data_IF_506371053768
#
_entry.id   IF_506371053768
#
_cell.length_a   1.000
_cell.length_b   1.000
_cell.length_c   1.000
_cell.angle_alpha   90.00
_cell.angle_beta   90.00
_cell.angle_gamma   90.00
#
_symmetry.space_group_name_H-M   'P 1'
#
loop_
_entity.id
_entity.type
_entity.pdbx_description
1 polymer ?
#
# COMPACT_ATOMS: atom_id res chain seq x y z
N UNK A 1 -19.03 12.65 54.54
CA UNK A 1 -19.86 11.53 54.67
C UNK A 1 -20.49 12.85 53.39
N UNK A 2 -21.32 13.06 53.90
CA UNK A 2 -23.06 14.10 53.47
C UNK A 2 -22.79 14.38 51.45
N UNK A 3 -21.02 15.12 51.91
CA UNK A 3 -20.69 16.14 50.57
C UNK A 3 -20.10 15.27 49.44
N UNK A 4 -19.75 14.04 50.03
CA UNK A 4 -19.84 13.13 48.67
C UNK A 4 -21.00 12.54 47.95
N UNK A 5 -22.09 12.75 49.03
CA UNK A 5 -23.59 11.92 48.51
C UNK A 5 -24.20 13.29 47.81
N UNK A 6 -23.60 14.40 47.08
CA UNK A 6 -24.18 15.07 46.45
C UNK A 6 -24.89 16.55 47.52
N UNK A 7 -25.18 16.20 48.30
CA UNK A 7 -25.72 17.61 49.73
C UNK A 7 -25.07 19.04 48.97
N UNK A 8 -25.56 19.24 48.70
CA UNK A 8 -25.07 21.12 48.02
C UNK A 8 -25.11 22.27 49.07
N UNK A 9 -25.60 22.08 50.21
CA UNK A 9 -25.55 22.88 51.35
C UNK A 9 -25.93 21.95 52.83
N UNK A 10 -25.77 22.79 53.77
CA UNK A 10 -26.11 21.93 55.43
C UNK A 10 -27.11 22.94 55.60
N UNK A 11 -28.14 23.02 56.35
CA UNK A 11 -29.48 23.96 57.16
C UNK A 11 -29.48 23.03 58.46
N UNK A 12 -29.24 24.03 59.08
CA UNK A 12 -29.50 23.87 60.82
C UNK A 12 -30.91 24.41 61.67
N UNK A 13 -31.16 23.50 62.53
CA UNK A 13 -32.71 24.24 62.89
C UNK A 13 -32.36 24.74 64.16
N UNK A 14 -33.66 25.29 64.11
CA UNK A 14 -34.62 26.29 63.40
C UNK A 14 -34.28 26.86 62.22
N UNK A 15 -35.02 26.55 61.18
CA UNK A 15 -34.70 27.21 59.94
C UNK A 15 -35.95 27.97 59.63
N UNK A 16 -35.47 29.29 59.04
CA UNK A 16 -36.34 30.50 58.77
C UNK A 16 -36.32 29.66 57.40
N UNK A 17 -37.54 30.36 56.76
CA UNK A 17 -38.35 29.83 55.33
C UNK A 17 -37.30 30.51 54.01
N UNK A 18 -36.79 31.68 54.52
CA UNK A 18 -36.33 32.85 53.66
C UNK A 18 -34.92 31.61 53.48
N UNK A 19 -34.08 31.16 54.62
CA UNK A 19 -32.94 30.76 54.05
C UNK A 19 -32.79 28.99 53.06
N UNK A 20 -34.00 28.74 53.34
CA UNK A 20 -34.54 27.24 52.93
C UNK A 20 -34.43 27.86 51.07
N UNK A 21 -35.91 28.88 51.05
CA UNK A 21 -35.64 29.30 49.96
C UNK A 21 -34.47 29.39 49.05
N UNK A 22 -33.38 30.35 49.77
CA UNK A 22 -32.17 30.31 49.34
C UNK A 22 -31.44 29.39 48.78
N UNK A 23 -30.88 28.45 49.92
CA UNK A 23 -30.65 26.88 49.60
C UNK A 23 -31.18 26.20 48.43
N UNK A 24 -32.45 26.43 48.52
CA UNK A 24 -33.16 25.74 46.81
C UNK A 24 -32.83 26.24 45.72
N UNK A 25 -32.99 27.74 45.57
CA UNK A 25 -32.64 28.36 44.51
C UNK A 25 -31.34 28.19 44.21
N UNK A 26 -30.06 27.94 44.94
CA UNK A 26 -28.67 27.62 44.56
C UNK A 26 -28.62 26.67 43.83
N UNK A 27 -29.62 25.12 44.59
CA UNK A 27 -29.32 23.82 44.09
C UNK A 27 -29.61 23.29 43.06
N UNK A 28 -31.41 24.48 42.52
CA UNK A 28 -31.96 24.08 41.23
C UNK A 28 -30.40 25.01 40.23
N UNK A 29 -30.15 26.22 40.33
CA UNK A 29 -28.78 27.18 39.60
C UNK A 29 -27.96 26.08 39.20
N UNK A 30 -27.49 25.39 40.59
CA UNK A 30 -26.21 24.41 39.99
C UNK A 30 -26.71 23.22 39.40
N UNK A 31 -27.57 22.59 39.06
CA UNK A 31 -28.31 21.36 38.49
C UNK A 31 -28.26 21.69 37.49
N UNK A 32 -28.62 23.02 37.15
CA UNK A 32 -29.26 23.65 35.44
C UNK A 32 -27.85 24.09 34.87
N UNK A 33 -26.64 24.47 35.46
CA UNK A 33 -25.28 24.29 35.26
C UNK A 33 -24.76 22.94 34.83
N UNK A 34 -24.76 22.36 35.63
CA UNK A 34 -24.52 20.78 35.42
C UNK A 34 -24.84 20.09 34.26
N UNK A 35 -26.43 20.28 34.06
CA UNK A 35 -26.88 19.90 32.96
C UNK A 35 -26.65 20.50 31.22
N UNK A 36 -26.53 21.62 31.61
CA UNK A 36 -26.06 22.52 30.14
C UNK A 36 -24.31 22.24 29.92
N UNK A 37 -23.12 21.93 31.35
CA UNK A 37 -22.45 21.36 30.79
C UNK A 37 -22.09 19.90 30.51
N UNK A 38 -23.06 19.39 31.03
CA UNK A 38 -22.89 17.45 30.45
C UNK A 38 -23.85 17.86 29.05
N UNK A 39 -24.65 18.89 28.60
CA UNK A 39 -25.10 18.74 27.16
C UNK A 39 -24.38 19.39 26.13
N UNK A 40 -23.51 20.92 26.81
CA UNK A 40 -22.74 20.98 25.87
C UNK A 40 -21.43 19.85 25.51
N UNK A 41 -20.45 19.14 26.34
CA UNK A 41 -19.68 17.97 26.47
C UNK A 41 -20.22 17.12 25.38
N UNK A 42 -21.31 16.67 26.07
CA UNK A 42 -21.73 15.43 24.51
C UNK A 42 -22.04 16.14 23.25
N UNK A 43 -22.29 17.33 23.14
CA UNK A 43 -21.99 18.10 21.64
C UNK A 43 -21.36 18.21 21.03
N UNK A 44 -20.16 19.09 21.76
CA UNK A 44 -18.39 18.55 21.71
C UNK A 44 -18.11 17.44 21.07
N UNK A 45 -18.55 16.05 22.14
CA UNK A 45 -18.23 14.65 21.84
C UNK A 45 -18.47 14.46 20.03
N UNK A 46 -19.99 14.61 20.08
CA UNK A 46 -20.55 14.16 18.95
C UNK A 46 -19.68 15.23 17.52
N UNK A 47 -19.58 16.45 17.81
CA UNK A 47 -19.13 17.28 16.91
C UNK A 47 -17.89 16.79 16.57
N UNK A 48 -17.05 16.58 17.46
CA UNK A 48 -15.55 16.26 17.56
C UNK A 48 -15.48 14.54 16.71
N UNK A 49 -16.63 13.28 17.07
CA UNK A 49 -16.79 12.45 16.51
C UNK A 49 -17.01 12.13 15.36
N UNK A 50 -18.21 13.41 14.60
CA UNK A 50 -18.31 13.67 13.04
C UNK A 50 -17.23 14.33 12.19
N UNK A 51 -16.65 15.23 12.80
CA UNK A 51 -15.39 16.04 12.19
C UNK A 51 -13.97 14.57 11.54
N UNK A 52 -13.86 14.19 12.87
CA UNK A 52 -13.10 13.01 12.92
C UNK A 52 -13.40 12.06 11.63
N UNK A 53 -14.60 11.37 11.63
CA UNK A 53 -14.79 10.15 10.67
C UNK A 53 -15.13 11.15 8.89
N UNK A 54 -15.34 12.54 9.18
CA UNK A 54 -15.14 13.46 7.33
C UNK A 54 -14.13 13.49 7.08
N UNK A 55 -13.34 13.87 7.87
CA UNK A 55 -11.67 14.16 7.96
C UNK A 55 -10.84 12.52 7.60
N UNK A 56 -11.18 11.60 8.38
CA UNK A 56 -11.07 10.02 7.59
C UNK A 56 -11.30 9.69 6.10
N UNK A 57 -12.07 10.70 6.01
CA UNK A 57 -13.14 9.84 4.71
C UNK A 57 -12.11 10.80 3.61
N UNK A 58 -12.22 12.10 3.41
CA UNK A 58 -11.23 12.90 2.68
C UNK A 58 -10.20 12.86 3.00
N UNK A 59 -9.66 12.53 3.23
CA UNK A 59 -7.93 11.77 3.82
C UNK A 59 -7.55 10.65 2.73
N UNK A 60 -8.78 9.58 3.10
CA UNK A 60 -9.03 8.10 1.82
C UNK A 60 -9.23 8.53 0.66
N UNK A 61 -10.06 9.32 0.38
CA UNK A 61 -10.29 9.91 -1.11
C UNK A 61 -9.17 10.63 -1.75
N UNK A 62 -8.51 11.19 -0.82
CA UNK A 62 -7.40 11.81 -1.53
C UNK A 62 -5.65 11.06 -1.80
N UNK A 63 -6.20 10.33 -0.91
CA UNK A 63 -5.11 9.08 -1.00
C UNK A 63 -4.95 8.00 -2.41
N UNK A 64 -6.58 7.86 -2.79
CA UNK A 64 -6.71 7.32 -3.68
C UNK A 64 -7.04 7.68 -4.89
N UNK A 65 -7.10 9.15 -5.03
CA UNK A 65 -7.16 9.94 -5.92
C UNK A 65 -5.24 10.16 -6.35
N UNK A 66 -4.75 10.43 -5.30
CA UNK A 66 -3.61 10.15 -5.51
C UNK A 66 -2.43 9.23 -6.36
N UNK A 67 -3.00 7.82 -5.59
CA UNK A 67 -2.41 6.33 -6.54
C UNK A 67 -3.20 6.83 -8.19
N UNK A 68 -4.82 6.94 -8.10
CA UNK A 68 -4.73 7.05 -9.20
C UNK A 68 -4.04 8.11 -10.75
N UNK A 69 -3.51 8.97 -9.63
CA UNK A 69 -2.55 10.01 -10.43
C UNK A 69 -1.42 9.01 -11.06
N UNK A 70 -1.04 8.18 -10.39
CA UNK A 70 0.51 7.75 -10.58
C UNK A 70 0.23 6.51 -11.71
N UNK A 71 -0.75 5.60 -11.43
CA UNK A 71 -1.63 4.99 -12.27
C UNK A 71 -1.53 5.01 -13.69
N UNK A 72 -2.38 6.78 -13.94
CA UNK A 72 -2.05 7.08 -14.74
C UNK A 72 -0.95 7.38 -15.81
N UNK A 73 0.19 7.73 -15.34
CA UNK A 73 1.35 8.22 -15.75
C UNK A 73 2.00 6.71 -15.92
N UNK A 74 1.80 5.70 -15.57
CA UNK A 74 2.04 4.06 -15.71
C UNK A 74 1.42 3.82 -16.92
N UNK A 75 0.02 4.41 -16.89
CA UNK A 75 -1.21 4.12 -18.35
C UNK A 75 0.04 4.90 -19.53
N UNK A 76 -0.36 5.93 -19.48
CA UNK A 76 0.12 6.71 -20.66
C UNK A 76 1.31 6.51 -20.78
N UNK A 77 2.38 6.27 -19.94
CA UNK A 77 3.69 5.46 -20.88
C UNK A 77 3.41 3.73 -21.42
N UNK A 78 2.62 3.43 -21.06
CA UNK A 78 2.51 1.72 -21.83
C UNK A 78 1.88 2.24 -22.94
N UNK A 79 0.87 2.87 -23.03
CA UNK A 79 0.30 3.64 -24.15
C UNK A 79 0.97 3.70 -25.14
N UNK A 80 2.26 4.40 -24.76
CA UNK A 80 3.50 4.84 -25.81
C UNK A 80 4.42 3.13 -26.70
N UNK A 81 4.12 1.77 -26.03
CA UNK A 81 4.38 1.51 -26.54
C UNK A 81 4.09 -0.12 -26.58
N UNK A 82 3.85 -0.33 -27.23
CA UNK A 82 2.40 -1.50 -27.83
C UNK A 82 2.46 -2.94 -26.96
N UNK A 83 3.88 -3.37 -26.68
CA UNK A 83 4.31 -4.25 -26.44
C UNK A 83 4.02 -4.26 -24.71
N UNK A 84 3.57 -3.21 -24.00
CA UNK A 84 3.53 -3.13 -22.81
C UNK A 84 2.38 -3.16 -21.76
N UNK A 85 1.26 -2.71 -23.23
CA UNK A 85 -0.03 -2.43 -22.82
C UNK A 85 -0.64 -3.72 -22.09
N UNK A 86 -1.04 -2.67 -20.82
CA UNK A 86 -1.67 -3.84 -19.44
C UNK A 86 -0.58 -4.47 -18.89
N UNK A 87 0.62 -4.37 -18.94
CA UNK A 87 1.77 -5.41 -17.91
C UNK A 87 1.68 -4.86 -16.91
N UNK A 88 1.69 -3.91 -16.31
CA UNK A 88 1.26 -3.09 -15.06
C UNK A 88 0.03 -4.16 -14.54
N UNK A 89 -1.16 -4.07 -14.76
CA UNK A 89 -2.33 -4.94 -14.62
C UNK A 89 -2.01 -6.87 -14.53
N UNK A 90 -1.48 -7.09 -15.18
CA UNK A 90 -1.05 -7.91 -15.12
C UNK A 90 -0.37 -9.17 -14.16
N UNK A 91 0.80 -8.28 -14.12
CA UNK A 91 1.93 -8.49 -13.10
C UNK A 91 1.54 -8.20 -11.80
N UNK A 92 0.30 -6.78 -11.57
CA UNK A 92 -0.07 -6.86 -10.23
C UNK A 92 -1.12 -8.02 -10.12
N UNK A 93 -2.07 -8.38 -10.42
CA UNK A 93 -3.10 -9.43 -10.73
C UNK A 93 -2.06 -10.51 -9.81
N UNK A 94 -1.04 -10.73 -10.79
CA UNK A 94 -0.57 -12.13 -10.58
C UNK A 94 0.49 -12.06 -9.15
N UNK A 95 1.33 -10.78 -8.80
CA UNK A 95 1.60 -10.51 -7.62
C UNK A 95 0.56 -10.79 -6.38
N UNK A 96 -0.54 -10.26 -6.78
CA UNK A 96 -1.81 -10.41 -5.50
C UNK A 96 -2.34 -11.92 -5.36
N UNK A 97 -1.82 -12.97 -6.13
CA UNK A 97 -2.25 -14.38 -6.36
C UNK A 97 -1.60 -14.86 -5.76
N UNK A 98 -0.09 -14.85 -6.20
CA UNK A 98 1.29 -15.05 -5.67
C UNK A 98 1.20 -14.97 -3.90
N UNK A 99 0.81 -13.87 -3.85
CA UNK A 99 0.84 -13.23 -2.35
C UNK A 99 0.19 -14.07 -1.27
N UNK A 100 -1.35 -14.59 -2.45
CA UNK A 100 -2.72 -14.89 -1.30
C UNK A 100 -1.97 -16.61 -1.28
N UNK A 101 -1.70 -17.24 -2.10
CA UNK A 101 -0.90 -18.49 -1.99
C UNK A 101 -0.39 -18.95 -1.05
N UNK A 102 0.54 -17.92 -0.87
CA UNK A 102 1.92 -17.79 0.29
C UNK A 102 1.05 -17.56 2.16
N UNK A 103 -0.71 -17.38 1.69
CA UNK A 103 -1.22 -16.77 3.01
C UNK A 103 -0.74 -15.82 3.54
N UNK A 104 -0.27 -14.74 2.38
CA UNK A 104 -0.20 -13.33 2.91
C UNK A 104 -1.76 -12.40 3.92
N UNK A 105 -1.56 -11.43 5.15
CA UNK A 105 -2.11 -10.87 5.31
C UNK A 105 -3.59 -9.99 4.01
N UNK A 106 -4.33 -9.70 3.81
CA UNK A 106 -4.56 -9.01 3.26
C UNK A 106 -4.51 -7.78 2.97
N UNK A 107 -4.44 -6.91 3.61
CA UNK A 107 -3.38 -5.73 3.36
C UNK A 107 -2.14 -5.78 2.79
N UNK A 108 -1.37 -6.65 2.87
CA UNK A 108 0.06 -6.98 2.66
C UNK A 108 -0.47 -7.94 0.88
N UNK A 109 -1.43 -8.05 0.50
CA UNK A 109 -1.66 -9.07 -0.79
C UNK A 109 -1.83 -7.45 -1.00
N UNK A 110 -2.58 -6.47 -0.72
CA UNK A 110 -2.74 -5.51 -1.75
C UNK A 110 -1.48 -4.30 -1.79
N UNK A 111 -0.97 -4.16 -0.90
CA UNK A 111 -0.01 -3.40 -1.03
C UNK A 111 0.84 -4.09 -2.11
N UNK A 112 1.14 -5.54 -2.37
CA UNK A 112 1.91 -6.17 -3.42
C UNK A 112 1.24 -5.97 -4.90
N UNK A 113 -0.26 -5.69 -4.50
CA UNK A 113 -0.90 -5.43 -6.17
C UNK A 113 -0.28 -4.19 -6.14
N UNK A 114 -0.56 -3.46 -5.43
CA UNK A 114 -0.29 -1.55 -5.74
C UNK A 114 1.13 -1.81 -6.15
N UNK A 115 1.70 -2.25 -5.44
CA UNK A 115 3.44 -2.21 -5.97
C UNK A 115 3.43 -2.59 -6.95
N UNK A 116 2.95 -3.49 -8.01
CA UNK A 116 2.97 -4.11 -9.23
C UNK A 116 2.57 -3.53 -10.16
N UNK A 117 1.36 -2.87 -9.83
CA UNK A 117 0.94 -1.98 -10.81
C UNK A 117 1.90 -0.37 -10.85
N UNK A 118 2.84 0.06 -9.96
CA UNK A 118 3.30 1.06 -9.84
C UNK A 118 5.14 1.02 -9.81
N UNK A 119 5.46 -0.37 -10.05
CA UNK A 119 6.74 -0.94 -10.37
C UNK A 119 7.56 -0.41 -11.63
N UNK A 120 6.88 0.27 -12.34
CA UNK A 120 7.52 0.68 -13.44
C UNK A 120 7.92 2.40 -14.43
N UNK A 121 7.05 2.51 -12.71
CA UNK A 121 6.83 4.43 -12.66
C UNK A 121 7.86 5.24 -13.23
N UNK A 122 9.05 5.09 -12.74
CA UNK A 122 10.38 5.13 -12.87
C UNK A 122 10.81 5.30 -14.48
N UNK A 123 10.26 4.44 -14.94
CA UNK A 123 10.67 4.50 -16.83
C UNK A 123 10.73 5.63 -17.91
N UNK A 124 9.43 6.43 -16.97
CA UNK A 124 9.51 7.97 -17.53
C UNK A 124 10.66 8.71 -17.51
N UNK A 125 11.30 8.53 -17.01
CA UNK A 125 12.79 9.00 -16.52
C UNK A 125 13.91 8.63 -17.54
N UNK A 126 13.75 7.74 -18.42
CA UNK A 126 14.83 6.33 -19.20
C UNK A 126 14.14 7.07 -20.75
N UNK A 127 15.17 7.66 -21.54
CA UNK A 127 15.34 7.57 -22.55
C UNK A 127 14.76 6.61 -23.60
N UNK A 128 13.80 7.04 -24.47
CA UNK A 128 12.86 6.44 -24.99
C UNK A 128 14.05 5.71 -26.19
N UNK A 129 15.08 6.20 -26.86
CA UNK A 129 16.25 5.69 -27.86
C UNK A 129 16.64 4.12 -26.96
N UNK A 130 16.69 4.63 -25.65
CA UNK A 130 17.12 3.13 -24.77
C UNK A 130 16.66 2.41 -24.31
N UNK A 131 15.11 2.26 -24.30
CA UNK A 131 14.42 1.12 -23.85
C UNK A 131 13.74 1.02 -25.07
N UNK A 132 13.61 1.41 -26.09
CA UNK A 132 13.28 0.82 -27.56
C UNK A 132 14.52 0.48 -28.56
N UNK A 133 15.33 0.52 -28.05
CA UNK A 133 16.97 -0.08 -29.05
C UNK A 133 16.90 -1.27 -29.16
N UNK A 134 16.70 -1.55 -31.00
CA UNK A 134 16.95 -2.76 -31.29
C UNK A 134 18.40 -3.16 -30.94
N UNK A 135 18.65 -4.58 -30.51
CA UNK A 135 19.90 -5.11 -29.84
C UNK A 135 20.30 -5.20 -28.90
N UNK A 136 21.37 -5.53 -28.79
CA UNK A 136 22.41 -5.19 -27.55
C UNK A 136 22.40 -3.57 -26.96
N UNK A 137 22.52 -3.68 -25.24
CA UNK A 137 22.30 -2.34 -24.74
C UNK A 137 24.09 -2.79 -24.16
N UNK A 138 24.73 -1.28 -24.52
CA UNK A 138 26.03 -1.10 -23.69
C UNK A 138 25.98 -0.85 -21.87
N UNK A 139 26.92 -1.02 -21.72
CA UNK A 139 26.94 -1.00 -20.20
C UNK A 139 26.80 0.48 -19.73
N UNK A 140 26.08 1.48 -20.51
CA UNK A 140 26.24 2.94 -20.30
C UNK A 140 24.59 3.31 -19.90
N UNK A 141 23.76 2.31 -21.04
CA UNK A 141 22.05 2.33 -21.29
C UNK A 141 22.11 1.06 -20.37
N UNK A 142 22.80 0.18 -20.21
CA UNK A 142 22.41 -0.79 -18.92
C UNK A 142 22.04 -0.10 -17.83
N UNK A 143 22.95 0.79 -17.53
CA UNK A 143 23.02 1.59 -16.16
C UNK A 143 22.09 2.55 -16.08
N UNK A 144 21.51 2.94 -17.30
CA UNK A 144 20.55 4.04 -17.21
C UNK A 144 19.03 3.38 -17.25
N UNK A 145 18.98 2.54 -17.52
CA UNK A 145 17.35 1.99 -17.35
C UNK A 145 17.73 1.47 -16.30
N UNK A 146 18.40 1.05 -15.54
CA UNK A 146 18.56 0.73 -14.47
C UNK A 146 18.43 1.89 -13.29
N UNK A 147 18.29 3.23 -13.79
CA UNK A 147 17.98 4.28 -12.97
C UNK A 147 16.78 4.65 -12.82
N UNK A 148 15.75 3.68 -13.03
CA UNK A 148 14.17 3.94 -12.99
C UNK A 148 14.15 3.46 -12.31
N UNK A 149 14.53 2.68 -10.82
CA UNK A 149 14.04 2.14 -9.60
C UNK A 149 14.41 3.28 -8.83
N UNK A 150 15.26 4.20 -8.98
CA UNK A 150 16.09 5.32 -8.13
C UNK A 150 15.00 6.35 -8.53
N UNK A 151 14.63 6.95 -10.12
CA UNK A 151 13.55 7.80 -10.59
C UNK A 151 12.40 7.00 -9.78
N UNK A 152 11.32 5.64 -10.03
CA UNK A 152 10.25 5.37 -9.41
C UNK A 152 9.90 5.70 -8.22
N UNK A 153 11.08 5.43 -6.92
CA UNK A 153 11.26 5.87 -5.92
C UNK A 153 11.38 7.04 -5.28
N UNK A 154 11.90 8.24 -6.39
CA UNK A 154 11.72 9.37 -6.21
C UNK A 154 10.00 10.12 -6.47
N UNK A 155 9.59 9.58 -7.33
CA UNK A 155 8.50 9.70 -7.69
C UNK A 155 7.42 9.44 -6.89
N UNK A 156 7.55 8.16 -6.23
CA UNK A 156 6.64 8.09 -5.22
C UNK A 156 6.59 8.29 -3.59
N UNK A 157 8.06 8.67 -3.31
CA UNK A 157 8.50 9.52 -2.08
C UNK A 157 7.69 10.32 -1.40
N UNK A 158 6.72 11.17 -2.34
CA UNK A 158 6.25 12.47 -1.51
C UNK A 158 4.85 11.53 -1.06
N UNK A 159 4.11 10.38 -1.63
CA UNK A 159 3.36 9.44 -0.81
C UNK A 159 3.80 8.55 0.06
N UNK A 160 3.88 9.08 1.42
CA UNK A 160 4.32 8.80 2.86
C UNK A 160 3.50 7.29 3.12
N UNK A 161 2.06 7.48 2.56
CA UNK A 161 0.97 6.22 3.19
C UNK A 161 1.45 5.05 2.34
N UNK A 162 2.26 5.08 1.02
CA UNK A 162 2.52 4.42 0.50
C UNK A 162 4.09 3.47 0.92
N UNK A 163 4.72 3.76 2.34
CA UNK A 163 6.30 3.16 2.64
C UNK A 163 6.36 1.95 2.41
N UNK A 164 5.65 0.72 2.91
CA UNK A 164 5.53 -0.88 2.24
C UNK A 164 5.97 -0.72 0.74
N UNK A 165 5.12 -0.36 0.09
CA UNK A 165 5.03 0.00 -1.51
C UNK A 165 6.29 0.30 -2.23
N UNK A 166 6.37 1.50 -1.64
CA UNK A 166 7.65 2.05 -2.28
C UNK A 166 8.69 1.02 -2.30
N UNK A 167 8.91 0.03 -1.18
CA UNK A 167 9.98 -0.82 -0.86
C UNK A 167 10.17 -1.85 -1.82
N UNK A 168 8.56 -2.31 -1.89
CA UNK A 168 8.28 -3.61 -3.10
C UNK A 168 8.81 -3.35 -4.31
N UNK A 169 8.55 -2.17 -4.81
CA UNK A 169 8.91 -1.34 -6.04
C UNK A 169 10.55 -0.98 -5.94
N UNK A 170 10.89 -0.84 -4.96
CA UNK A 170 12.80 -0.20 -4.69
C UNK A 170 13.40 -1.91 -5.28
N UNK A 171 12.71 -3.10 -4.67
CA UNK A 171 13.15 -4.73 -4.53
C UNK A 171 13.00 -5.62 -5.41
N UNK A 172 12.20 -5.01 -6.54
CA UNK A 172 11.79 -5.56 -7.57
C UNK A 172 12.78 -6.39 -8.43
N UNK A 173 14.11 -5.95 -8.80
CA UNK A 173 15.15 -6.46 -9.30
C UNK A 173 16.41 -6.89 -8.77
N UNK A 174 15.94 -7.28 -7.24
CA UNK A 174 16.77 -7.65 -6.59
C UNK A 174 16.63 -9.52 -6.55
N UNK A 175 17.71 -10.22 -6.59
CA UNK A 175 18.00 -11.91 -6.81
C UNK A 175 18.33 -12.45 -5.65
N UNK A 176 17.50 -13.59 -5.22
CA UNK A 176 17.75 -14.43 -4.44
C UNK A 176 19.29 -14.77 -4.16
N UNK A 177 20.00 -14.78 -4.61
CA UNK A 177 21.16 -14.94 -5.47
C UNK A 177 22.21 -13.59 -4.49
N UNK A 178 22.07 -12.54 -4.28
CA UNK A 178 22.18 -11.39 -4.34
C UNK A 178 23.37 -10.56 -5.26
N UNK A 179 23.18 -11.39 -6.52
CA UNK A 179 23.43 -10.61 -7.88
C UNK A 179 22.67 -9.30 -8.45
N UNK A 180 21.19 -9.02 -7.99
CA UNK A 180 20.55 -7.82 -8.12
C UNK A 180 20.58 -6.60 -7.90
N UNK A 181 19.86 -6.04 -8.50
CA UNK A 181 19.98 -4.48 -7.90
C UNK A 181 18.75 -3.89 -7.52
N UNK A 182 19.12 -2.52 -6.41
CA UNK A 182 19.81 -1.76 -6.77
C UNK A 182 20.87 -1.63 -5.51
N UNK A 183 20.46 -2.78 -4.39
CA UNK A 183 21.26 -2.94 -3.46
C UNK A 183 21.80 -3.96 -3.13
N UNK A 184 21.66 -5.02 -3.90
CA UNK A 184 22.50 -6.16 -3.75
C UNK A 184 22.16 -7.70 -2.50
N UNK A 185 20.81 -7.01 -2.07
CA UNK A 185 20.45 -7.52 -1.14
C UNK A 185 20.13 -9.04 -1.57
N UNK A 186 20.32 -9.85 -0.53
CA UNK A 186 20.33 -11.26 -0.58
C UNK A 186 19.32 -11.91 0.23
N UNK A 187 18.35 -13.38 -0.19
CA UNK A 187 17.63 -14.26 0.32
C UNK A 187 16.63 -13.55 1.05
N UNK A 188 16.48 -13.60 2.47
CA UNK A 188 15.54 -12.49 2.79
C UNK A 188 15.26 -11.02 3.84
N UNK A 189 16.71 -10.45 2.98
CA UNK A 189 16.67 -9.26 3.09
C UNK A 189 16.06 -8.76 2.08
N UNK A 190 15.86 -9.16 0.89
CA UNK A 190 14.67 -8.49 -0.17
C UNK A 190 13.03 -8.51 0.72
N UNK A 191 12.42 -7.21 0.71
CA UNK A 191 11.23 -7.68 0.92
C UNK A 191 10.75 -8.79 0.05
N UNK A 192 9.67 -9.10 0.80
CA UNK A 192 8.44 -10.47 0.55
C UNK A 192 7.67 -9.81 -0.75
N UNK A 193 7.95 -8.31 -1.00
CA UNK A 193 6.43 -8.01 -2.18
C UNK A 193 7.64 -7.95 -3.40
N UNK A 194 9.15 -7.47 -3.09
CA UNK A 194 10.39 -7.44 -4.27
C UNK A 194 10.25 -8.88 -4.65
N UNK A 195 10.51 -9.92 -3.68
CA UNK A 195 10.63 -11.17 -3.76
C UNK A 195 9.50 -11.64 -5.11
N UNK A 196 8.12 -11.18 -4.75
CA UNK A 196 6.62 -11.51 -5.46
C UNK A 196 6.72 -11.10 -6.87
N UNK A 197 7.38 -9.59 -7.00
CA UNK A 197 7.31 -8.77 -7.94
C UNK A 197 8.19 -9.39 -8.81
N UNK A 198 9.77 -10.08 -8.45
CA UNK A 198 10.82 -10.54 -9.57
C UNK A 198 10.16 -11.68 -10.27
N UNK A 199 9.18 -12.94 -9.15
CA UNK A 199 8.31 -14.13 -9.97
C UNK A 199 7.58 -13.66 -11.16
N UNK A 200 6.64 -12.69 -10.88
CA UNK A 200 5.22 -11.93 -11.43
C UNK A 200 5.77 -12.19 -12.85
N UNK A 201 6.91 -10.62 -12.43
CA UNK A 201 7.38 -9.69 -13.99
C UNK A 201 8.37 -10.56 -15.08
N UNK A 202 9.31 -11.94 -13.92
CA UNK A 202 9.96 -13.09 -14.92
C UNK A 202 8.58 -13.93 -15.55
N UNK A 203 7.86 -13.92 -14.97
CA UNK A 203 6.71 -15.28 -15.94
C UNK A 203 5.84 -14.18 -16.57
N UNK A 204 5.42 -12.81 -16.62
CA UNK A 204 4.92 -11.96 -17.34
C UNK A 204 5.96 -12.33 -18.77
N UNK A 205 7.11 -11.53 -18.59
CA UNK A 205 8.06 -11.34 -19.54
C UNK A 205 8.11 -12.79 -20.24
N UNK A 206 7.95 -14.01 -19.84
CA UNK A 206 8.14 -14.96 -20.77
C UNK A 206 7.06 -15.76 -21.51
N UNK A 207 5.69 -15.42 -20.80
CA UNK A 207 4.52 -15.66 -21.10
C UNK A 207 3.97 -14.33 -22.01
N UNK A 208 4.48 -12.99 -22.22
CA UNK A 208 4.35 -12.05 -23.11
C UNK A 208 4.74 -12.03 -24.39
N UNK A 209 4.35 -11.36 -25.47
CA UNK A 209 4.43 -11.50 -26.81
C UNK A 209 5.55 -10.00 -26.87
N UNK A 210 6.64 -10.59 -26.90
CA UNK A 210 8.29 -9.12 -27.33
C UNK A 210 8.60 -9.18 -28.92
N UNK A 211 9.24 -8.11 -28.93
CA UNK A 211 9.33 -7.46 -30.92
C UNK A 211 10.42 -9.11 -31.44
N UNK A 212 10.87 -9.78 -30.24
CA UNK A 212 12.04 -10.81 -31.12
C UNK A 212 11.51 -12.19 -30.42
N UNK A 213 10.89 -12.26 -29.71
CA UNK A 213 10.14 -13.62 -29.19
C UNK A 213 8.96 -13.70 -29.17
N UNK A 214 8.08 -15.29 -29.33
CA UNK A 214 7.20 -15.62 -29.22
C UNK A 214 6.91 -15.66 -27.73
N UNK A 215 5.62 -15.58 -26.95
CA UNK A 215 5.22 -16.29 -25.83
C UNK A 215 5.50 -17.60 -25.30
N UNK A 216 6.08 -17.69 -24.00
CA UNK A 216 5.82 -19.25 -24.39
C UNK A 216 4.51 -19.91 -23.25
N UNK A 217 3.98 -21.08 -23.33
CA UNK A 217 3.42 -21.33 -22.70
C UNK A 217 2.95 -20.81 -20.98
N UNK A 218 2.03 -20.90 -20.05
CA UNK A 218 2.32 -20.80 -18.80
C UNK A 218 3.00 -22.03 -17.91
N UNK A 219 2.45 -23.15 -18.79
CA UNK A 219 3.48 -24.26 -18.26
C UNK A 219 4.81 -24.35 -18.36
N UNK A 220 4.97 -23.71 -19.98
CA UNK A 220 6.83 -23.87 -20.14
C UNK A 220 7.31 -23.01 -19.58
N UNK A 221 6.71 -21.84 -19.14
CA UNK A 221 7.02 -20.82 -18.40
C UNK A 221 7.36 -21.15 -16.67
N UNK A 222 6.72 -21.98 -16.20
CA UNK A 222 6.63 -22.47 -14.82
C UNK A 222 8.38 -23.62 -14.76
N UNK A 223 7.97 -23.99 -15.71
CA UNK A 223 9.18 -25.30 -15.95
C UNK A 223 10.62 -24.50 -15.98
N UNK A 224 10.48 -23.29 -16.82
CA UNK A 224 11.71 -22.27 -17.38
C UNK A 224 12.23 -22.28 -15.87
N UNK A 225 11.49 -21.62 -15.12
CA UNK A 225 11.56 -20.66 -14.15
C UNK A 225 11.82 -21.63 -12.99
N UNK A 226 11.86 -23.13 -12.85
CA UNK A 226 12.62 -23.65 -11.82
C UNK A 226 13.86 -23.96 -12.25
N UNK A 227 14.76 -23.55 -12.87
CA UNK A 227 16.23 -23.21 -13.17
C UNK A 227 16.70 -22.24 -12.44
N UNK A 228 15.40 -21.49 -12.16
CA UNK A 228 16.08 -20.08 -11.52
C UNK A 228 15.90 -19.86 -10.06
N UNK A 229 15.21 -20.63 -9.78
CA UNK A 229 14.72 -20.82 -8.27
C UNK A 229 15.99 -20.86 -7.41
N UNK A 230 15.94 -20.31 -5.99
CA UNK A 230 17.52 -19.81 -5.71
C UNK A 230 18.29 -19.57 -6.22
N UNK A 231 18.32 -18.73 -6.97
CA UNK A 231 19.58 -17.72 -7.86
C UNK A 231 18.46 -16.63 -7.97
N UNK A 232 17.89 -16.12 -9.12
CA UNK A 232 17.03 -15.23 -9.00
C UNK A 232 16.03 -15.18 -8.92
N UNK A 233 14.90 -16.38 -8.15
CA UNK A 233 13.92 -16.18 -7.61
C UNK A 233 14.00 -17.00 -6.43
N UNK A 234 13.38 -16.27 -5.06
CA UNK A 234 12.96 -16.77 -4.07
C UNK A 234 12.25 -18.17 -4.35
N UNK A 235 12.95 -19.41 -3.66
CA UNK A 235 12.43 -20.74 -4.23
C UNK A 235 10.55 -20.79 -3.20
N UNK A 236 10.67 -20.31 -2.35
CA UNK A 236 8.94 -20.51 -1.46
C UNK A 236 8.31 -19.35 -2.73
N UNK A 237 8.67 -18.33 -3.29
CA UNK A 237 7.27 -17.43 -4.28
C UNK A 237 7.57 -18.37 -5.34
N UNK A 238 8.24 -19.01 -5.64
CA UNK A 238 8.41 -19.82 -7.42
C UNK A 238 7.71 -21.05 -6.98
N UNK A 239 7.29 -21.84 -5.31
CA UNK A 239 6.15 -22.90 -5.25
C UNK A 239 5.26 -22.27 -5.12
N UNK A 240 5.07 -20.74 -4.55
CA UNK A 240 3.96 -20.40 -4.95
C UNK A 240 2.90 -20.17 -5.81
N UNK A 241 4.08 -19.20 -6.87
CA UNK A 241 3.41 -19.45 -8.53
C UNK A 241 2.71 -21.06 -9.08
N UNK A 242 3.71 -21.65 -8.71
CA UNK A 242 3.18 -23.45 -9.11
C UNK A 242 1.76 -23.82 -8.56
N UNK A 243 1.63 -23.37 -7.83
CA UNK A 243 0.48 -24.03 -7.15
C UNK A 243 -0.87 -22.92 -7.82
N UNK A 244 -0.43 -21.75 -7.96
CA UNK A 244 -1.64 -20.93 -8.30
C UNK A 244 -1.92 -21.29 -9.77
N UNK A 245 -0.64 -21.42 -10.86
CA UNK A 245 -1.47 -21.85 -12.02
C UNK A 245 -1.59 -23.38 -12.02
N UNK A 246 -1.57 -24.51 -11.27
CA UNK A 246 -1.75 -25.52 -11.12
C UNK A 246 -3.69 -25.70 -11.04
N UNK A 247 -3.74 -25.09 -9.92
CA UNK A 247 -5.48 -23.91 -9.07
C UNK A 247 -5.96 -23.47 -11.05
N UNK A 248 -5.38 -22.69 -11.92
CA UNK A 248 -6.19 -21.78 -12.97
C UNK A 248 -6.12 -23.29 -13.99
N UNK A 249 -5.38 -23.97 -14.00
CA UNK A 249 -5.57 -24.87 -15.24
C UNK A 249 -6.29 -26.10 -14.78
N UNK A 250 -6.95 -26.56 -13.78
CA UNK A 250 -7.80 -27.19 -13.61
C UNK A 250 -9.45 -26.70 -14.11
#
# INVERSE_FOLDING_TARGET
AAHQAGACEYLLKPMELDELGRAVDRALRKRELLMDQRRIEQMIRDEVGQRTAELEREKATLREMSVGVVESLVTAMEAKEPYYRGQSSRVADLAAAIATELGLPAHTVEQVRLAGRLRDVGRIGVREAVLNKAGTLTDKELEHIREHLLIGVEILAPLEHLGPVITFVQDHHERWDGAGYPRGLKGAEISIGGRILAAADAFNALTSLRPHREPMTPERAAVFMEALAGTLLDPEVYQALRRFLAHVSS
#
